data_IF_628266776848
#
_entry.id   IF_628266776848
#
_cell.length_a   1.000
_cell.length_b   1.000
_cell.length_c   1.000
_cell.angle_alpha   90.00
_cell.angle_beta   90.00
_cell.angle_gamma   90.00
#
_symmetry.space_group_name_H-M   'P 1'
#
loop_
_entity.id
_entity.type
_entity.pdbx_description
1 polymer ?
#
# COMPACT_ATOMS: atom_id res chain seq x y z
N UNK A 1 20.22 21.09 8.08
CA UNK A 1 19.62 19.74 8.32
C UNK A 1 18.09 19.89 8.13
N UNK A 2 17.25 20.83 8.50
CA UNK A 2 15.87 21.09 8.17
C UNK A 2 16.09 21.66 6.59
N UNK A 3 16.41 22.50 6.84
CA UNK A 3 16.96 23.08 5.09
C UNK A 3 16.97 21.90 4.36
N UNK A 4 18.05 21.19 4.15
CA UNK A 4 18.18 20.02 3.57
C UNK A 4 17.35 19.15 2.95
N UNK A 5 16.38 18.54 4.23
CA UNK A 5 14.90 18.12 4.21
C UNK A 5 14.29 18.84 3.25
N UNK A 6 13.81 19.96 3.77
CA UNK A 6 12.95 20.78 2.85
C UNK A 6 13.13 20.76 1.46
N UNK A 7 14.26 21.06 1.06
CA UNK A 7 15.09 20.84 0.02
C UNK A 7 14.77 19.51 -0.56
N UNK A 8 15.10 18.36 0.16
CA UNK A 8 14.32 17.33 -0.53
C UNK A 8 12.77 16.99 -0.46
N UNK A 9 11.98 17.17 0.12
CA UNK A 9 11.02 17.22 -0.35
C UNK A 9 9.89 18.39 -0.85
N UNK A 10 10.64 19.34 -0.94
CA UNK A 10 10.27 20.62 -2.12
C UNK A 10 10.67 19.72 -3.54
N UNK A 11 11.92 19.33 -3.50
CA UNK A 11 12.21 18.90 -4.77
C UNK A 11 11.50 17.48 -4.90
N UNK A 12 11.00 16.61 -3.94
CA UNK A 12 9.98 15.64 -4.36
C UNK A 12 8.64 16.19 -4.81
N UNK A 13 8.33 17.07 -4.32
CA UNK A 13 7.16 17.75 -4.68
C UNK A 13 7.47 18.22 -6.20
N UNK A 14 8.44 18.89 -6.19
CA UNK A 14 9.05 19.63 -7.68
C UNK A 14 9.00 18.50 -8.55
N UNK A 15 9.94 17.00 -8.38
CA UNK A 15 10.13 16.41 -9.16
C UNK A 15 8.31 15.91 -9.61
N UNK A 16 7.54 15.38 -8.78
CA UNK A 16 6.30 14.92 -9.13
C UNK A 16 5.59 16.15 -10.15
N UNK A 17 5.79 17.67 -9.91
CA UNK A 17 5.48 18.29 -11.22
C UNK A 17 6.61 18.40 -12.49
N UNK A 18 7.71 17.27 -12.30
CA UNK A 18 8.50 17.23 -13.66
C UNK A 18 8.44 15.53 -14.74
N UNK A 19 7.74 15.12 -13.19
CA UNK A 19 7.20 13.92 -13.70
C UNK A 19 5.58 13.54 -14.10
N UNK A 20 4.82 14.83 -13.81
CA UNK A 20 3.25 14.80 -14.12
C UNK A 20 3.10 16.19 -14.63
N UNK A 21 2.14 16.00 -16.12
CA UNK A 21 1.80 17.15 -16.69
C UNK A 21 1.52 18.55 -15.82
N UNK A 22 1.33 19.44 -16.29
CA UNK A 22 0.44 20.31 -15.22
C UNK A 22 -0.86 20.26 -14.66
N UNK A 23 -1.46 19.77 -15.94
CA UNK A 23 -2.93 19.30 -15.74
C UNK A 23 -3.34 18.10 -14.64
N UNK A 24 -2.40 16.79 -14.54
CA UNK A 24 -2.75 16.23 -14.37
C UNK A 24 -2.95 15.77 -12.64
N UNK A 25 -2.06 17.02 -12.38
CA UNK A 25 -2.52 16.93 -10.85
C UNK A 25 -3.63 17.63 -10.02
N UNK A 26 -4.21 18.65 -11.00
CA UNK A 26 -5.71 18.63 -11.12
C UNK A 26 -6.56 17.51 -11.20
N UNK A 27 -6.25 17.08 -12.14
CA UNK A 27 -7.27 15.77 -12.48
C UNK A 27 -7.14 14.55 -11.08
N UNK A 28 -5.47 14.29 -10.75
CA UNK A 28 -5.74 13.55 -9.44
C UNK A 28 -6.28 14.36 -8.35
N UNK A 29 -6.38 15.33 -8.05
CA UNK A 29 -6.79 15.96 -6.91
C UNK A 29 -8.67 15.55 -7.05
N UNK A 30 -8.89 16.01 -8.11
CA UNK A 30 -10.50 16.09 -7.71
C UNK A 30 -10.81 14.45 -8.00
N UNK A 31 -10.28 13.41 -8.13
CA UNK A 31 -10.50 11.70 -8.38
C UNK A 31 -10.49 11.37 -9.47
N UNK A 32 -10.57 12.29 -10.61
CA UNK A 32 -11.01 11.68 -11.94
C UNK A 32 -9.63 11.39 -12.60
N UNK A 33 -8.50 11.00 -11.80
CA UNK A 33 -7.34 10.61 -12.06
C UNK A 33 -6.51 9.56 -11.51
N UNK A 34 -7.41 8.92 -10.76
CA UNK A 34 -7.10 7.82 -9.75
C UNK A 34 -5.88 6.77 -9.80
N UNK A 35 -5.88 5.93 -11.09
CA UNK A 35 -4.48 5.41 -11.22
C UNK A 35 -3.30 6.53 -11.54
N UNK A 36 -3.20 7.95 -11.66
CA UNK A 36 -2.14 8.25 -11.64
C UNK A 36 -1.71 8.91 -10.86
N UNK A 37 -3.13 9.15 -9.28
CA UNK A 37 -2.75 9.98 -8.31
C UNK A 37 -1.87 8.40 -7.33
N UNK A 38 -2.67 7.54 -7.37
CA UNK A 38 -2.44 5.94 -6.69
C UNK A 38 -0.42 5.91 -7.08
N UNK A 39 0.02 6.29 -8.73
CA UNK A 39 1.54 6.26 -9.05
C UNK A 39 2.37 6.85 -8.23
N UNK A 40 1.24 8.62 -8.64
CA UNK A 40 2.12 9.56 -7.48
C UNK A 40 2.61 9.64 -6.61
N UNK A 41 1.83 8.96 -5.48
CA UNK A 41 1.28 8.47 -4.05
C UNK A 41 2.67 7.00 -3.69
N UNK A 42 2.74 6.17 -4.73
CA UNK A 42 3.77 5.10 -4.28
C UNK A 42 4.83 5.36 -5.15
N UNK A 43 5.34 6.31 -5.73
CA UNK A 43 6.22 6.87 -5.60
C UNK A 43 7.04 8.04 -5.10
N UNK A 44 6.07 8.63 -4.49
CA UNK A 44 6.65 9.86 -3.24
C UNK A 44 7.09 8.70 -2.10
N UNK A 45 5.76 7.58 -1.97
CA UNK A 45 6.62 6.42 -0.88
C UNK A 45 7.64 5.97 -0.96
N UNK A 46 8.17 5.66 -2.30
CA UNK A 46 9.08 5.13 -2.30
C UNK A 46 10.61 5.87 -1.96
N UNK A 47 10.26 7.22 -2.35
CA UNK A 47 11.46 8.39 -2.07
C UNK A 47 11.50 8.30 -0.66
N UNK A 48 10.19 8.77 -0.07
CA UNK A 48 10.61 8.59 1.46
C UNK A 48 11.05 7.45 2.02
N UNK A 49 10.82 6.32 1.66
CA UNK A 49 11.30 5.10 2.54
C UNK A 49 13.06 5.22 1.92
N UNK A 50 13.72 5.35 0.92
CA UNK A 50 15.10 5.46 0.82
C UNK A 50 15.54 6.73 1.64
N UNK A 51 14.79 7.66 1.53
CA UNK A 51 15.43 8.70 2.76
C UNK A 51 15.31 8.67 4.15
N UNK A 52 14.15 7.72 4.79
CA UNK A 52 14.27 7.09 5.86
C UNK A 52 15.39 6.34 5.87
N UNK A 53 16.16 5.81 5.28
CA UNK A 53 17.49 4.90 5.27
C UNK A 53 18.45 5.90 5.24
N UNK A 54 18.48 6.52 4.42
CA UNK A 54 19.51 7.45 4.65
C UNK A 54 19.81 7.98 5.78
N UNK A 55 18.61 8.16 6.58
CA UNK A 55 18.60 8.71 7.66
C UNK A 55 18.78 8.36 9.25
N UNK A 56 18.59 6.82 8.83
CA UNK A 56 19.34 6.22 10.05
C UNK A 56 20.47 5.42 9.96
N UNK A 57 21.25 5.72 8.49
CA UNK A 57 22.45 5.74 7.96
C UNK A 57 23.18 6.49 8.95
N UNK A 58 22.61 7.85 8.43
CA UNK A 58 23.41 8.77 8.99
C UNK A 58 23.29 9.35 10.42
N UNK A 59 22.14 8.47 11.33
CA UNK A 59 22.16 8.69 13.02
C UNK A 59 22.44 7.36 13.75
N UNK A 60 23.48 6.37 12.63
CA UNK A 60 23.95 5.24 13.63
C UNK A 60 22.58 4.44 13.80
N UNK A 61 21.39 4.09 13.57
CA UNK A 61 20.24 3.27 13.81
C UNK A 61 20.33 2.23 12.37
N UNK A 62 21.03 3.07 11.29
CA UNK A 62 21.30 1.30 10.31
C UNK A 62 23.14 1.46 10.27
N UNK A 63 24.01 0.38 10.29
CA UNK A 63 24.79 0.45 9.61
C UNK A 63 25.09 -0.48 8.49
N UNK A 64 26.46 -0.32 7.60
CA UNK A 64 26.55 -0.56 6.21
C UNK A 64 26.34 -2.19 6.23
N UNK A 65 26.50 -2.93 7.01
CA UNK A 65 25.83 -4.71 7.05
C UNK A 65 24.44 -4.88 6.85
N UNK A 66 23.66 -3.75 7.64
CA UNK A 66 22.39 -3.46 7.74
C UNK A 66 21.84 -3.19 6.06
N UNK A 67 22.23 -2.54 5.51
CA UNK A 67 21.96 -1.55 4.44
C UNK A 67 22.17 -2.84 3.45
N UNK A 68 23.50 -3.91 3.24
CA UNK A 68 23.87 -5.01 2.21
C UNK A 68 22.77 -6.33 2.87
N UNK A 69 22.56 -6.03 3.94
CA UNK A 69 21.37 -7.15 4.23
C UNK A 69 20.02 -6.28 3.64
N UNK A 70 19.56 -5.36 3.66
CA UNK A 70 18.17 -4.61 2.49
C UNK A 70 18.35 -5.39 1.42
N UNK A 71 19.93 -5.03 0.52
CA UNK A 71 20.31 -5.47 -0.75
C UNK A 71 20.44 -7.20 -1.02
N UNK A 72 20.54 -7.74 -0.24
CA UNK A 72 20.61 -9.33 0.02
C UNK A 72 19.22 -9.58 0.08
N UNK A 73 18.15 -9.39 0.67
CA UNK A 73 16.86 -9.21 1.15
C UNK A 73 16.33 -9.33 -0.17
N UNK A 74 16.22 -7.83 -1.12
CA UNK A 74 15.97 -7.72 -2.25
C UNK A 74 15.99 -8.34 -3.12
N UNK A 75 17.61 -8.91 -3.34
CA UNK A 75 17.92 -9.90 -4.33
C UNK A 75 17.15 -11.73 -4.09
N UNK A 76 17.19 -11.75 -2.77
CA UNK A 76 15.90 -12.84 -2.66
C UNK A 76 14.62 -13.17 -2.52
N UNK A 77 14.10 -11.71 -2.40
CA UNK A 77 12.73 -11.53 -2.99
C UNK A 77 12.25 -11.67 -4.82
N UNK A 78 13.14 -10.68 -5.55
CA UNK A 78 13.13 -10.97 -6.49
C UNK A 78 13.27 -12.46 -7.54
N UNK A 79 14.39 -13.23 -6.74
CA UNK A 79 14.57 -14.87 -7.77
C UNK A 79 13.61 -15.74 -6.81
N UNK A 80 12.71 -15.03 -5.44
CA UNK A 80 11.71 -16.11 -4.81
C UNK A 80 12.59 -17.70 -3.57
N UNK A 81 13.68 -16.92 -3.87
CA UNK A 81 14.46 -17.82 -3.60
C UNK A 81 15.08 -18.24 -1.88
N UNK A 82 14.44 -17.85 -1.13
CA UNK A 82 14.22 -17.99 0.12
C UNK A 82 12.81 -18.24 1.25
N UNK A 83 12.99 -19.23 2.60
CA UNK A 83 12.06 -19.56 3.11
C UNK A 83 11.30 -17.97 4.15
N UNK A 84 10.40 -18.09 4.17
CA UNK A 84 9.46 -16.84 4.77
C UNK A 84 10.56 -16.68 6.29
N UNK A 85 10.71 -17.78 7.09
CA UNK A 85 11.39 -17.50 7.86
C UNK A 85 12.65 -16.99 8.34
N UNK A 86 13.38 -17.32 7.23
CA UNK A 86 14.62 -16.98 7.08
C UNK A 86 14.20 -15.40 6.90
N UNK A 87 13.66 -14.95 5.95
CA UNK A 87 13.52 -13.48 5.44
C UNK A 87 12.77 -12.90 6.93
N UNK A 88 12.22 -13.82 7.55
CA UNK A 88 11.44 -12.63 8.78
C UNK A 88 12.96 -12.33 9.86
N UNK A 89 13.85 -13.23 10.32
CA UNK A 89 15.03 -13.14 11.15
C UNK A 89 15.65 -12.07 11.03
N UNK A 90 16.12 -11.77 9.32
CA UNK A 90 16.75 -10.46 8.51
C UNK A 90 16.19 -8.94 9.01
N UNK A 91 14.50 -9.51 8.63
CA UNK A 91 13.69 -7.77 8.63
C UNK A 91 13.56 -7.18 9.79
N UNK A 92 12.95 -7.92 10.77
CA UNK A 92 12.59 -7.77 11.99
C UNK A 92 13.51 -6.76 12.95
N UNK A 93 15.02 -7.45 12.89
CA UNK A 93 16.09 -5.80 13.42
C UNK A 93 15.82 -4.54 12.60
N UNK A 94 15.45 -4.26 11.47
CA UNK A 94 15.87 -3.17 10.17
C UNK A 94 14.68 -2.66 10.22
N UNK A 95 13.33 -2.96 10.58
CA UNK A 95 11.71 -2.55 10.63
C UNK A 95 11.71 -2.07 12.05
N UNK A 96 12.47 -2.58 13.47
CA UNK A 96 12.69 -2.01 14.59
C UNK A 96 13.65 -0.66 14.72
N UNK A 97 14.84 -0.46 13.98
CA UNK A 97 15.08 0.64 13.41
C UNK A 97 14.59 1.71 12.88
N UNK A 98 13.82 1.51 11.37
CA UNK A 98 12.87 2.11 10.89
C UNK A 98 12.00 2.47 11.72
N UNK A 99 11.41 1.65 13.01
CA UNK A 99 10.28 2.51 13.23
C UNK A 99 10.42 3.24 14.27
N UNK A 100 11.73 3.10 15.02
CA UNK A 100 12.08 4.02 15.67
C UNK A 100 12.43 5.23 15.45
N UNK A 101 12.99 5.51 13.83
CA UNK A 101 13.37 6.65 13.84
C UNK A 101 11.84 7.19 12.71
N UNK A 102 11.33 6.54 12.40
CA UNK A 102 9.98 7.26 12.14
C UNK A 102 9.32 7.64 13.48
N UNK A 103 9.20 7.23 14.86
CA UNK A 103 8.84 7.66 15.89
C UNK A 103 9.71 9.08 15.92
N UNK A 104 11.00 9.32 16.06
CA UNK A 104 11.37 10.58 16.39
C UNK A 104 11.10 11.59 15.66
N UNK A 105 11.00 11.07 14.23
CA UNK A 105 10.92 12.40 13.29
C UNK A 105 9.19 12.89 13.51
N UNK A 106 8.17 12.03 13.70
CA UNK A 106 6.69 12.00 14.06
C UNK A 106 6.86 13.62 15.25
N UNK A 107 7.64 12.92 16.53
CA UNK A 107 7.43 13.77 17.51
C UNK A 107 8.48 14.95 16.80
N UNK A 108 9.15 15.12 16.41
CA UNK A 108 10.55 16.41 15.58
C UNK A 108 9.34 17.34 14.92
N UNK A 109 8.43 16.81 14.20
CA UNK A 109 7.80 17.65 13.09
C UNK A 109 6.41 17.43 13.03
N UNK A 110 5.48 18.55 12.82
CA UNK A 110 4.02 18.42 12.32
C UNK A 110 3.88 17.92 10.81
N UNK A 111 5.14 18.70 10.13
CA UNK A 111 5.67 18.29 8.43
C UNK A 111 5.81 16.71 8.82
N UNK A 112 6.63 16.41 9.18
CA UNK A 112 7.09 14.65 8.87
C UNK A 112 6.24 14.52 9.64
N UNK A 113 5.45 14.77 10.50
CA UNK A 113 4.18 13.27 11.12
C UNK A 113 3.15 13.49 10.03
N UNK A 114 2.68 14.95 9.56
CA UNK A 114 1.83 14.40 8.13
C UNK A 114 2.09 13.69 7.39
N UNK A 115 3.65 13.62 6.69
CA UNK A 115 3.63 12.80 5.64
C UNK A 115 4.08 11.54 5.65
N UNK A 116 4.30 10.93 6.95
CA UNK A 116 4.25 9.29 7.49
C UNK A 116 2.95 9.08 8.01
N UNK A 117 2.20 10.10 8.47
CA UNK A 117 0.43 9.46 8.69
C UNK A 117 -0.31 9.38 6.91
N UNK A 118 0.56 10.14 6.47
CA UNK A 118 0.03 9.93 4.52
C UNK A 118 0.14 8.60 3.66
N UNK A 119 2.10 8.22 4.46
CA UNK A 119 2.55 7.04 3.88
C UNK A 119 1.60 5.79 4.42
N UNK A 120 1.03 5.75 5.73
CA UNK A 120 0.37 5.35 6.54
C UNK A 120 -0.87 4.73 5.95
N UNK A 121 -1.43 5.62 4.99
CA UNK A 121 -2.46 5.63 3.98
C UNK A 121 -2.59 4.74 2.91
N UNK A 122 -1.32 5.35 2.16
CA UNK A 122 -0.74 4.77 1.19
C UNK A 122 -0.48 3.20 1.10
N UNK A 123 -0.15 2.93 1.62
CA UNK A 123 0.03 1.52 2.37
C UNK A 123 -1.00 0.40 2.34
N UNK A 124 -2.14 1.23 3.34
CA UNK A 124 -3.45 0.22 2.90
C UNK A 124 -4.21 0.82 1.33
N UNK A 125 -3.64 1.14 0.98
CA UNK A 125 -4.21 0.53 -0.38
C UNK A 125 -3.41 0.13 -1.14
N UNK A 126 -1.94 -0.10 -0.99
CA UNK A 126 -1.51 -1.03 -1.38
C UNK A 126 -1.58 -2.27 -0.89
N UNK A 127 -2.16 -2.45 0.75
CA UNK A 127 -3.09 -4.11 1.06
C UNK A 127 -3.90 -3.99 -0.10
N UNK A 128 -4.86 -3.23 -0.08
CA UNK A 128 -6.12 -3.36 -1.02
C UNK A 128 -5.53 -4.28 -2.30
N UNK A 129 -4.87 -3.30 -3.12
CA UNK A 129 -4.35 -3.80 -4.43
C UNK A 129 -3.77 -4.98 -3.92
N UNK A 130 -2.77 -5.74 -3.34
CA UNK A 130 -2.32 -6.83 -3.09
C UNK A 130 -3.21 -7.61 -2.36
N UNK A 131 -4.05 -7.96 -2.19
CA UNK A 131 -5.22 -9.02 -1.54
C UNK A 131 -6.37 -9.23 -2.76
N UNK A 132 -5.93 -8.19 -3.76
CA UNK A 132 -7.23 -8.42 -5.05
C UNK A 132 -6.31 -8.90 -6.51
N UNK A 133 -4.97 -8.48 -5.84
CA UNK A 133 -4.03 -9.40 -7.16
C UNK A 133 -3.69 -10.94 -7.23
N UNK A 134 -3.59 -10.78 -6.01
CA UNK A 134 -3.10 -12.29 -5.31
C UNK A 134 -3.80 -13.47 -4.16
N UNK A 135 -5.57 -12.85 -4.35
CA UNK A 135 -6.40 -13.15 -3.69
C UNK A 135 -6.70 -13.62 -2.37
N UNK A 136 -5.99 -12.78 -1.52
CA UNK A 136 -5.73 -12.99 0.17
C UNK A 136 -7.00 -11.87 0.39
N UNK A 137 -7.70 -12.62 0.65
CA UNK A 137 -9.35 -12.60 1.76
C UNK A 137 -9.09 -11.68 2.72
N UNK A 138 -7.90 -12.16 3.84
CA UNK A 138 -7.57 -11.85 4.95
C UNK A 138 -7.26 -10.50 4.40
N UNK A 139 -6.56 -10.06 4.02
CA UNK A 139 -5.93 -9.03 3.72
C UNK A 139 -6.85 -7.79 2.95
N UNK A 140 -7.33 -8.33 2.17
CA UNK A 140 -8.64 -7.37 1.62
C UNK A 140 -9.47 -6.96 2.30
N UNK A 141 -10.18 -7.96 3.58
CA UNK A 141 -10.78 -7.34 4.15
C UNK A 141 -10.54 -6.43 5.49
N UNK A 142 -8.90 -6.94 5.87
CA UNK A 142 -8.37 -5.94 6.63
C UNK A 142 -8.37 -4.16 5.99
N UNK A 143 -7.28 -4.36 4.45
CA UNK A 143 -7.80 -2.81 4.07
C UNK A 143 -9.04 -2.48 4.18
N UNK A 144 -10.00 -3.12 3.92
CA UNK A 144 -11.49 -2.47 3.74
C UNK A 144 -11.80 -2.09 5.07
N UNK A 145 -11.36 -2.40 6.50
CA UNK A 145 -11.56 -2.04 7.67
C UNK A 145 -10.80 -1.19 7.45
N UNK A 146 -9.62 -0.92 7.63
CA UNK A 146 -8.30 0.47 7.64
C UNK A 146 -9.23 1.31 6.94
N UNK A 147 -9.56 1.35 5.38
CA UNK A 147 -10.21 2.05 4.79
C UNK A 147 -11.01 3.36 5.20
N UNK A 148 -11.67 2.38 6.46
CA UNK A 148 -13.28 3.19 6.73
C UNK A 148 -13.23 4.19 6.88
N UNK A 149 -12.07 4.75 7.83
CA UNK A 149 -11.71 5.67 8.75
C UNK A 149 -11.52 7.03 7.95
N UNK A 150 -10.59 6.43 6.50
CA UNK A 150 -10.36 7.55 5.73
C UNK A 150 -11.23 8.30 5.03
N UNK A 151 -12.51 7.17 4.56
CA UNK A 151 -13.40 7.25 3.45
C UNK A 151 -14.61 8.32 3.97
N UNK A 152 -14.95 7.75 5.42
CA UNK A 152 -15.25 8.52 6.57
C UNK A 152 -14.96 10.19 6.85
N UNK A 153 -13.54 10.37 6.92
CA UNK A 153 -12.97 11.14 7.18
C UNK A 153 -12.60 12.62 5.33
N UNK A 154 -12.93 11.58 4.52
CA UNK A 154 -12.63 12.67 3.17
C UNK A 154 -14.16 13.05 2.65
N UNK A 155 -15.70 12.70 3.58
CA UNK A 155 -15.97 13.61 3.12
C UNK A 155 -17.15 12.94 2.21
N UNK A 156 -16.84 12.05 1.58
CA UNK A 156 -17.53 11.27 0.48
C UNK A 156 -18.75 10.08 1.01
N UNK A 157 -19.93 10.83 1.62
CA UNK A 157 -20.30 10.06 2.82
C UNK A 157 -20.95 8.46 1.69
N UNK A 158 -21.44 8.96 0.89
CA UNK A 158 -21.79 7.59 0.19
C UNK A 158 -20.86 6.45 0.22
N UNK A 159 -19.62 7.10 -0.50
CA UNK A 159 -18.34 5.90 -0.33
C UNK A 159 -18.05 5.27 1.07
N UNK A 160 -17.89 6.04 2.42
CA UNK A 160 -17.96 5.70 3.45
C UNK A 160 -19.09 5.07 4.04
N UNK A 161 -20.38 4.87 3.35
CA UNK A 161 -21.57 4.31 3.77
C UNK A 161 -21.68 2.65 2.93
N UNK A 162 -21.69 2.89 1.87
CA UNK A 162 -21.57 1.63 1.16
C UNK A 162 -20.19 0.59 1.59
N UNK A 163 -18.50 1.35 1.95
CA UNK A 163 -18.11 0.52 2.44
C UNK A 163 -18.12 -0.17 4.26
N UNK A 164 -18.78 0.83 4.53
CA UNK A 164 -19.67 0.28 5.89
C UNK A 164 -20.51 -0.44 5.82
N UNK A 165 -21.21 -0.49 5.13
CA UNK A 165 -22.73 -1.90 5.02
C UNK A 165 -21.31 -3.50 4.10
N UNK A 166 -21.05 -2.80 2.86
CA UNK A 166 -20.05 -4.06 2.61
C UNK A 166 -19.31 -5.10 3.89
N UNK A 167 -18.87 -3.84 4.71
CA UNK A 167 -17.96 -4.60 5.56
C UNK A 167 -18.47 -5.74 6.77
N UNK A 168 -19.92 -4.89 6.95
CA UNK A 168 -20.82 -5.29 7.66
C UNK A 168 -21.11 -6.78 7.20
N UNK A 169 -21.54 -6.26 5.74
CA UNK A 169 -21.91 -8.08 5.38
C UNK A 169 -21.04 -9.08 5.22
N UNK A 170 -19.72 -8.47 4.67
CA UNK A 170 -18.74 -9.48 4.60
C UNK A 170 -18.08 -10.39 6.19
N UNK A 171 -18.77 -9.18 7.29
CA UNK A 171 -17.98 -9.60 8.64
C UNK A 171 -18.79 -11.14 8.73
N UNK A 172 -20.61 -10.84 8.06
CA UNK A 172 -21.16 -11.88 8.96
C UNK A 172 -21.49 -13.19 7.44
N UNK A 173 -20.09 -13.37 6.41
CA UNK A 173 -19.91 -14.40 5.54
C UNK A 173 -19.92 -15.82 5.93
N UNK A 174 -19.51 -16.42 6.75
CA UNK A 174 -19.46 -17.02 7.51
C UNK A 174 -20.66 -17.78 8.29
N UNK A 175 -21.86 -17.16 8.02
CA UNK A 175 -22.94 -17.41 8.80
C UNK A 175 -24.25 -17.26 7.42
N UNK A 176 -23.90 -16.85 6.66
CA UNK A 176 -24.57 -16.17 5.04
C UNK A 176 -23.96 -17.50 4.32
N UNK A 177 -22.82 -18.38 4.56
CA UNK A 177 -22.56 -19.10 3.40
C UNK A 177 -23.12 -20.66 3.95
N UNK A 178 -22.71 -21.92 3.15
CA UNK A 178 -21.97 -22.54 3.39
C UNK A 178 -20.63 -22.96 3.90
N UNK A 179 -20.68 -24.10 4.84
CA UNK A 179 -19.32 -23.96 5.23
C UNK A 179 -18.22 -24.58 3.84
N UNK A 180 -18.79 -24.94 2.74
CA UNK A 180 -17.98 -25.31 1.38
C UNK A 180 -17.91 -24.23 0.59
N UNK A 181 -19.13 -23.46 0.61
CA UNK A 181 -18.71 -22.35 -0.06
C UNK A 181 -17.56 -20.86 0.68
N UNK A 182 -17.87 -21.16 1.50
CA UNK A 182 -17.08 -20.03 2.63
C UNK A 182 -15.52 -20.65 2.30
N UNK A 183 -15.15 -21.58 2.21
CA UNK A 183 -13.87 -22.23 2.41
C UNK A 183 -13.31 -21.66 0.92
N UNK A 184 -14.17 -22.48 -0.07
CA UNK A 184 -13.96 -22.03 -1.42
C UNK A 184 -13.77 -20.44 -1.64
N UNK A 185 -14.14 -19.04 -1.01
CA UNK A 185 -14.53 -18.27 -1.49
C UNK A 185 -13.28 -17.56 -0.74
N UNK A 186 -12.90 -17.88 0.98
CA UNK A 186 -11.59 -17.45 1.48
C UNK A 186 -10.35 -18.09 1.14
N UNK A 187 -10.77 -19.37 0.98
CA UNK A 187 -9.29 -20.04 1.00
C UNK A 187 -8.76 -21.06 -0.53
N UNK A 188 -9.67 -21.06 -1.53
CA UNK A 188 -9.40 -21.15 -2.31
C UNK A 188 -9.15 -20.91 -3.66
N UNK A 189 -10.09 -19.34 -3.89
CA UNK A 189 -9.00 -18.29 -5.02
C UNK A 189 -10.58 -18.16 -5.35
N UNK A 190 -11.63 -18.28 -5.09
CA UNK A 190 -13.05 -17.69 -5.44
C UNK A 190 -13.24 -15.95 -5.27
N UNK A 191 -12.70 -15.04 -4.45
CA UNK A 191 -12.66 -14.25 -4.15
C UNK A 191 -12.50 -13.28 -5.54
N UNK A 192 -11.17 -13.57 -6.27
CA UNK A 192 -10.83 -12.65 -7.00
C UNK A 192 -11.12 -13.84 -8.60
N UNK A 193 -11.25 -12.48 -9.87
CA UNK A 193 -11.49 -13.71 -11.23
C UNK A 193 -10.02 -13.64 -11.65
N UNK A 194 -9.63 -14.48 -12.04
CA UNK A 194 -8.40 -14.86 -12.78
C UNK A 194 -8.75 -15.21 -14.25
N UNK A 195 -7.77 -14.67 -15.12
CA UNK A 195 -7.28 -14.92 -16.31
C UNK A 195 -6.30 -15.90 -16.68
N UNK A 196 -5.51 -16.10 -15.73
CA UNK A 196 -4.28 -17.05 -16.44
C UNK A 196 -3.79 -17.33 -14.49
N UNK A 197 -3.20 -18.64 -14.58
CA UNK A 197 -2.48 -18.84 -13.14
C UNK A 197 -1.25 -17.89 -12.70
N UNK A 198 -0.69 -17.10 -13.18
CA UNK A 198 -0.09 -16.09 -12.81
C UNK A 198 -0.32 -15.89 -11.38
N UNK A 199 0.59 -15.21 -10.03
CA UNK A 199 0.26 -15.21 -9.04
C UNK A 199 -0.60 -13.90 -8.42
N UNK A 200 0.19 -12.73 -9.58
CA UNK A 200 -0.51 -11.06 -9.47
C UNK A 200 -1.82 -11.15 -10.14
N UNK A 201 -2.70 -12.15 -10.83
CA UNK A 201 -3.57 -12.22 -12.08
C UNK A 201 -4.70 -11.97 -11.70
N UNK A 202 -5.02 -11.62 -10.05
CA UNK A 202 -6.51 -11.65 -10.07
C UNK A 202 -7.01 -10.10 -10.28
N UNK A 203 -8.36 -10.16 -10.02
CA UNK A 203 -9.17 -8.67 -10.95
C UNK A 203 -10.27 -8.79 -10.06
N UNK A 204 -10.73 -7.64 -10.17
CA UNK A 204 -12.08 -7.25 -9.22
C UNK A 204 -12.81 -7.77 -10.26
N UNK A 205 -14.14 -8.46 -9.47
CA UNK A 205 -15.23 -8.56 -10.80
C UNK A 205 -16.22 -7.96 -10.82
N UNK A 206 -16.47 -7.21 -10.62
CA UNK A 206 -16.55 -5.74 -11.56
C UNK A 206 -15.80 -5.14 -12.65
N UNK A 207 -14.73 -4.90 -12.58
CA UNK A 207 -13.57 -4.62 -13.80
C UNK A 207 -13.70 -5.95 -14.96
N UNK A 208 -13.89 -7.06 -14.48
CA UNK A 208 -14.01 -8.18 -15.43
C UNK A 208 -15.33 -7.40 -16.18
N UNK A 209 -16.62 -7.85 -15.17
CA UNK A 209 -17.74 -7.47 -15.79
C UNK A 209 -17.74 -6.24 -16.98
N UNK A 210 -17.04 -4.97 -17.03
CA UNK A 210 -16.78 -3.88 -17.84
C UNK A 210 -15.96 -4.33 -18.76
N UNK A 211 -14.91 -5.58 -18.93
CA UNK A 211 -14.00 -5.34 -19.81
C UNK A 211 -14.30 -6.65 -20.49
N UNK A 212 -15.47 -7.16 -20.62
CA UNK A 212 -16.56 -8.24 -20.92
C UNK A 212 -17.45 -7.22 -22.13
N UNK A 213 -17.54 -5.96 -22.20
CA UNK A 213 -18.25 -5.52 -22.82
C UNK A 213 -17.55 -5.42 -24.10
N UNK A 214 -17.29 -5.88 -25.33
CA UNK A 214 -17.32 -6.16 -27.06
C UNK A 214 -16.43 -7.48 -27.22
N UNK A 215 -17.20 -8.18 -28.13
CA UNK A 215 -17.98 -8.22 -29.09
C UNK A 215 -19.28 -8.62 -28.80
N UNK A 216 -21.09 -8.35 -29.04
CA UNK A 216 -21.82 -8.78 -30.01
C UNK A 216 -22.49 -7.63 -30.10
#
# INVERSE_FOLDING_TARGET
>A
MWVQWEKSWVAVASKNCEVFAKNAVVHMANGHAYAKALRAHTLSQAVIDLLMVEYCEENGLLIDSDVETLRGIHNELINLSSSEESFLSKVKPLLSAVSSAMKTLEESSLKAKLWLQNLKKVSVIHYFVRAERTDDWNLHFYSVHRMLVHLHAAGHIHYGKSAHLYYQNMSNLKTSLSDQEFERFVSEGYFTVRRSDKFWCGVWTDITIEQVKCDL
#
